data_IF_593296300509
#
_entry.id   IF_593296300509
#
_cell.length_a   1.000
_cell.length_b   1.000
_cell.length_c   1.000
_cell.angle_alpha   90.00
_cell.angle_beta   90.00
_cell.angle_gamma   90.00
#
_symmetry.space_group_name_H-M   'P 1'
#
loop_
_entity.id
_entity.type
_entity.pdbx_description
1 polymer ?
#
# COMPACT_ATOMS: atom_id res chain seq x y z
N UNK A 1 -4.57 -14.56 -9.54
CA UNK A 1 -5.14 -14.25 -9.57
C UNK A 1 -5.24 -12.88 -9.75
N UNK A 2 -6.79 -12.30 -10.60
CA UNK A 2 -6.80 -10.73 -11.04
C UNK A 2 -6.54 -9.91 -9.98
N UNK A 3 -5.34 -9.30 -9.64
CA UNK A 3 -4.55 -8.31 -9.27
C UNK A 3 -5.49 -7.66 -9.04
N UNK A 4 -6.55 -7.11 -8.11
CA UNK A 4 -7.34 -6.46 -7.69
C UNK A 4 -7.02 -5.04 -8.52
N UNK A 5 -7.92 -4.24 -9.52
CA UNK A 5 -7.33 -2.95 -10.11
C UNK A 5 -7.09 -2.35 -8.59
N UNK A 6 -5.98 -1.46 -9.04
CA UNK A 6 -5.67 -0.29 -8.05
C UNK A 6 -6.67 0.95 -8.13
N UNK A 7 -7.29 0.42 -8.81
CA UNK A 7 -8.72 1.61 -9.14
C UNK A 7 -9.51 1.41 -7.75
N UNK A 8 -9.60 0.00 -7.34
CA UNK A 8 -10.61 0.27 -5.94
C UNK A 8 -10.01 0.73 -5.48
N UNK A 9 -8.96 0.76 -4.83
CA UNK A 9 -8.43 1.24 -3.75
C UNK A 9 -8.88 2.78 -3.52
N UNK A 10 -9.75 2.71 -2.21
CA UNK A 10 -9.88 4.59 -1.84
C UNK A 10 -9.01 5.76 -1.99
N UNK A 11 -9.54 6.85 -1.64
CA UNK A 11 -9.14 7.60 -1.67
C UNK A 11 -8.13 7.57 -0.80
N UNK A 12 -8.43 7.73 0.38
CA UNK A 12 -7.89 7.36 1.97
C UNK A 12 -6.77 6.73 1.76
N UNK A 13 -6.83 5.35 1.30
CA UNK A 13 -6.03 4.02 1.05
C UNK A 13 -4.87 4.76 0.28
N UNK A 14 -4.92 5.54 -0.61
CA UNK A 14 -4.02 6.11 -2.10
C UNK A 14 -3.10 7.10 -1.17
N UNK A 15 -3.82 8.54 -0.25
CA UNK A 15 -3.17 8.89 0.81
C UNK A 15 -2.25 8.55 2.04
N UNK A 16 -2.75 7.54 2.67
CA UNK A 16 -1.83 6.64 3.49
C UNK A 16 -0.91 6.05 3.10
N UNK A 17 -0.71 5.69 1.56
CA UNK A 17 0.14 4.72 1.09
C UNK A 17 1.07 6.15 0.83
N UNK A 18 0.52 6.80 0.18
CA UNK A 18 1.67 8.53 -0.02
C UNK A 18 2.39 8.69 0.96
N UNK A 19 2.10 8.71 2.21
CA UNK A 19 2.59 9.32 3.13
C UNK A 19 3.49 7.83 3.77
N UNK A 20 3.20 6.53 3.98
CA UNK A 20 3.70 5.69 4.06
C UNK A 20 4.90 5.37 3.36
N UNK A 21 4.83 6.05 1.92
CA UNK A 21 5.73 5.81 0.84
C UNK A 21 7.06 6.98 1.29
N UNK A 22 6.62 8.52 1.57
CA UNK A 22 7.26 9.48 1.63
C UNK A 22 8.37 8.81 2.73
N UNK A 23 7.47 8.34 3.81
CA UNK A 23 8.61 8.32 5.60
C UNK A 23 9.66 7.06 4.92
N UNK A 24 9.35 5.98 4.08
CA UNK A 24 10.12 4.94 3.39
C UNK A 24 11.57 5.43 2.84
N UNK A 25 11.08 6.83 1.99
CA UNK A 25 11.71 7.30 0.65
C UNK A 25 13.28 8.11 2.13
N UNK A 26 12.29 8.67 3.03
CA UNK A 26 13.29 9.57 4.20
C UNK A 26 14.45 8.70 4.96
N UNK A 27 13.58 7.44 4.95
CA UNK A 27 14.54 6.62 5.65
C UNK A 27 15.59 6.03 4.59
N UNK A 28 15.96 6.44 3.37
CA UNK A 28 16.88 6.23 2.29
C UNK A 28 16.74 4.88 1.58
N UNK A 29 15.21 4.45 1.58
CA UNK A 29 14.98 3.57 1.46
C UNK A 29 14.35 3.55 -0.84
N UNK A 30 14.56 2.80 -1.64
CA UNK A 30 14.68 3.39 -2.65
C UNK A 30 12.94 3.27 -3.07
N UNK A 31 12.60 4.05 -3.83
CA UNK A 31 11.19 4.41 -4.49
C UNK A 31 10.43 3.23 -4.54
N UNK A 32 11.38 2.21 -5.28
CA UNK A 32 10.02 0.96 -5.61
C UNK A 32 10.06 0.01 -4.09
N UNK A 33 10.73 0.27 -2.97
CA UNK A 33 10.94 -0.72 -1.75
C UNK A 33 9.90 0.04 -1.09
N UNK A 34 10.17 1.67 -1.22
CA UNK A 34 8.90 2.58 -0.11
C UNK A 34 7.60 2.44 -0.82
N UNK A 35 7.18 2.21 -1.89
CA UNK A 35 6.15 1.81 -2.68
C UNK A 35 5.41 0.38 -2.13
N UNK A 36 6.43 -0.11 -2.56
CA UNK A 36 5.54 -1.83 -1.86
C UNK A 36 5.70 -1.81 -0.42
N UNK A 37 6.02 -1.08 0.29
CA UNK A 37 6.02 -1.42 2.01
C UNK A 37 4.86 -0.46 1.65
N UNK A 38 4.70 0.82 1.53
CA UNK A 38 2.89 1.77 1.67
C UNK A 38 2.12 0.51 1.92
N UNK A 39 1.87 0.06 0.45
CA UNK A 39 0.78 -1.07 -0.14
C UNK A 39 0.54 -2.01 0.66
N UNK A 40 1.73 -2.32 1.12
CA UNK A 40 1.97 -3.99 1.60
C UNK A 40 1.00 -3.57 3.57
N UNK A 41 1.36 -2.32 4.00
CA UNK A 41 0.80 -1.53 5.13
C UNK A 41 -0.60 -1.11 4.88
N UNK A 42 -1.07 -0.42 4.15
CA UNK A 42 -2.33 -0.23 3.72
C UNK A 42 -3.10 -1.61 3.55
N UNK A 43 -3.09 -2.61 2.80
CA UNK A 43 -3.48 -4.17 2.76
C UNK A 43 -3.56 -4.34 4.14
N UNK A 44 -2.79 -4.67 4.85
CA UNK A 44 -2.51 -5.14 6.31
C UNK A 44 -3.79 -4.48 7.25
N UNK A 45 -3.52 -2.64 7.15
CA UNK A 45 -4.09 -2.13 8.11
C UNK A 45 -5.90 -1.91 7.49
N UNK A 46 -5.95 -2.34 6.37
CA UNK A 46 -7.71 -2.54 6.04
C UNK A 46 -8.25 -4.14 6.05
N UNK A 47 -7.25 -5.04 6.89
CA UNK A 47 -7.74 -5.87 7.73
C UNK A 47 -7.22 -7.14 6.03
N UNK A 48 -6.85 -7.23 5.02
CA UNK A 48 -6.58 -8.02 4.57
C UNK A 48 -8.17 -8.49 3.36
N UNK A 49 -8.21 -7.86 2.66
CA UNK A 49 -9.62 -7.94 2.36
C UNK A 49 -10.17 -9.03 0.87
N UNK A 50 -9.72 -10.23 1.85
CA UNK A 50 -10.17 -11.77 1.75
C UNK A 50 -9.10 -12.30 2.13
N UNK A 51 -9.37 -13.13 3.41
CA UNK A 51 -9.39 -14.00 3.85
C UNK A 51 -9.63 -15.40 2.89
N UNK A 52 -8.57 -16.02 1.97
CA UNK A 52 -8.35 -16.72 0.87
C UNK A 52 -9.68 -17.79 1.41
N UNK A 53 -11.09 -18.00 1.00
CA UNK A 53 -11.91 -19.57 1.14
C UNK A 53 -12.13 -19.66 -0.65
#
# INVERSE_FOLDING_TARGET
MSKGDKSSYTAKQKREASHIEESEKKKGKSEKTAERIAWATVDKRDGGGKKKS
#
